data_IF_722980668746
#
_entry.id   IF_722980668746
#
_cell.length_a   1.000
_cell.length_b   1.000
_cell.length_c   1.000
_cell.angle_alpha   90.00
_cell.angle_beta   90.00
_cell.angle_gamma   90.00
#
_symmetry.space_group_name_H-M   'P 1'
#
loop_
_entity.id
_entity.type
_entity.pdbx_description
1 polymer ?
#
# COMPACT_ATOMS: atom_id res chain seq x y z
N UNK A 1 -17.86 12.34 -16.01
CA UNK A 1 -16.57 12.27 -15.44
C UNK A 1 -16.04 10.94 -15.67
N UNK A 2 -14.86 11.14 -16.63
CA UNK A 2 -14.48 9.84 -17.01
C UNK A 2 -13.36 8.97 -15.64
N UNK A 3 -13.43 7.74 -15.64
CA UNK A 3 -12.68 7.02 -14.51
C UNK A 3 -11.31 7.17 -14.58
N UNK A 4 -10.13 6.97 -13.76
CA UNK A 4 -8.98 6.73 -14.17
C UNK A 4 -8.75 5.16 -14.62
N UNK A 5 -8.09 5.23 -15.92
CA UNK A 5 -8.28 3.49 -16.04
C UNK A 5 -6.90 2.76 -15.25
N UNK A 6 -7.12 1.57 -15.06
CA UNK A 6 -6.00 0.34 -14.32
C UNK A 6 -5.97 -0.48 -15.14
N UNK A 7 -4.95 -1.48 -16.04
CA UNK A 7 -5.08 -2.34 -16.82
C UNK A 7 -4.90 -3.94 -15.88
N UNK A 8 -5.64 -4.86 -16.90
CA UNK A 8 -6.33 -5.96 -16.37
C UNK A 8 -5.21 -7.57 -16.56
N UNK A 9 -4.98 -7.71 -16.40
CA UNK A 9 -4.28 -9.71 -16.77
C UNK A 9 -4.15 -10.27 -15.37
N UNK A 10 -5.14 -11.42 -14.32
CA UNK A 10 -5.04 -11.72 -13.55
C UNK A 10 -3.69 -13.24 -12.88
N UNK A 11 -2.79 -13.18 -13.43
CA UNK A 11 -1.56 -13.73 -13.31
C UNK A 11 -0.25 -13.13 -13.01
N UNK A 12 -0.59 -11.98 -13.55
CA UNK A 12 0.72 -10.41 -13.91
C UNK A 12 0.40 -9.64 -13.03
N UNK A 13 -0.45 -9.40 -12.32
CA UNK A 13 -0.87 -8.50 -11.31
C UNK A 13 -0.35 -7.89 -10.32
N UNK A 14 0.55 -8.90 -9.65
CA UNK A 14 1.70 -8.37 -7.85
C UNK A 14 3.13 -7.87 -8.32
N UNK A 15 3.29 -7.40 -9.78
CA UNK A 15 4.18 -7.01 -10.27
C UNK A 15 3.22 -5.55 -10.36
N UNK A 16 2.05 -5.44 -10.95
CA UNK A 16 1.22 -4.24 -11.28
C UNK A 16 1.10 -3.32 -10.24
N UNK A 17 0.85 -4.11 -8.93
CA UNK A 17 0.60 -3.63 -7.88
C UNK A 17 1.80 -3.14 -7.02
N UNK A 18 3.20 -3.57 -7.51
CA UNK A 18 4.14 -2.47 -7.04
C UNK A 18 4.02 -1.01 -7.92
N UNK A 19 4.07 -1.51 -9.14
CA UNK A 19 4.44 -0.23 -9.96
C UNK A 19 3.16 0.60 -9.74
N UNK A 20 1.75 0.66 -9.61
CA UNK A 20 1.25 0.72 -9.39
C UNK A 20 1.02 1.66 -7.80
N UNK A 21 1.68 1.25 -7.25
CA UNK A 21 1.76 2.08 -5.41
C UNK A 21 3.10 3.37 -5.77
N UNK A 22 3.85 2.86 -6.99
CA UNK A 22 4.79 3.93 -7.33
C UNK A 22 4.38 5.02 -7.84
N UNK A 23 3.38 4.94 -8.71
CA UNK A 23 2.71 5.82 -9.49
C UNK A 23 1.87 6.62 -8.55
N UNK A 24 1.10 5.68 -7.55
CA UNK A 24 0.75 6.39 -6.69
C UNK A 24 1.25 7.90 -5.84
N UNK A 25 2.34 7.30 -5.40
CA UNK A 25 3.16 8.31 -5.13
C UNK A 25 3.52 9.47 -5.82
N UNK A 26 4.03 9.14 -6.91
CA UNK A 26 4.10 10.49 -7.94
C UNK A 26 2.82 11.19 -8.28
N UNK A 27 1.55 10.77 -8.35
CA UNK A 27 0.52 11.01 -8.26
C UNK A 27 0.22 12.18 -6.96
N UNK A 28 0.21 11.59 -5.61
CA UNK A 28 0.12 11.98 -4.59
C UNK A 28 1.30 13.16 -4.32
N UNK A 29 2.08 13.16 -5.05
CA UNK A 29 3.43 14.12 -4.89
C UNK A 29 2.94 15.70 -5.36
N UNK A 30 2.00 15.65 -6.67
CA UNK A 30 2.05 16.08 -7.58
C UNK A 30 0.30 17.07 -7.00
N UNK A 31 -0.68 15.99 -6.48
CA UNK A 31 -1.83 16.42 -6.52
C UNK A 31 -1.87 17.24 -4.64
N UNK A 32 -0.99 16.78 -3.87
CA UNK A 32 -0.78 17.35 -2.29
C UNK A 32 0.14 18.22 -2.03
N UNK A 33 0.71 18.38 -3.05
CA UNK A 33 1.93 19.14 -2.77
C UNK A 33 3.81 18.48 -1.74
N UNK A 34 3.42 17.24 -1.83
CA UNK A 34 4.19 16.63 -1.18
C UNK A 34 5.59 16.91 -1.61
N UNK A 35 6.56 16.82 -0.65
CA UNK A 35 8.24 17.61 -1.18
C UNK A 35 9.36 16.13 -1.23
N UNK A 36 9.79 16.49 -2.21
CA UNK A 36 10.31 15.65 -3.23
C UNK A 36 11.62 14.13 -2.21
N UNK A 37 11.69 14.74 -1.06
CA UNK A 37 12.50 13.75 -0.17
C UNK A 37 11.16 13.30 0.37
N UNK A 38 9.63 13.38 0.92
CA UNK A 38 9.04 12.37 1.68
C UNK A 38 8.65 11.64 0.49
N UNK A 39 8.24 11.88 -0.59
CA UNK A 39 7.88 10.86 -1.93
C UNK A 39 8.99 10.14 -2.32
N UNK A 40 10.11 10.56 -1.98
CA UNK A 40 11.17 9.23 -2.01
C UNK A 40 11.12 8.17 -0.77
N UNK A 41 11.07 8.97 0.32
CA UNK A 41 10.24 7.72 1.33
C UNK A 41 9.36 6.77 0.99
N UNK A 42 7.90 7.66 0.40
CA UNK A 42 7.01 6.65 0.58
C UNK A 42 7.21 5.65 -1.03
N UNK A 43 8.44 6.22 -1.51
CA UNK A 43 8.51 5.33 -2.83
C UNK A 43 9.38 4.11 -1.94
N UNK A 44 10.40 4.72 -0.97
CA UNK A 44 10.87 3.34 -0.27
C UNK A 44 10.01 2.75 0.21
N UNK A 45 9.18 3.06 1.28
CA UNK A 45 7.99 2.40 1.70
C UNK A 45 7.75 1.02 0.82
N UNK A 46 7.31 1.77 -0.27
CA UNK A 46 6.69 1.16 -0.84
C UNK A 46 6.95 -0.35 -1.42
N UNK A 47 8.45 0.24 -1.66
CA UNK A 47 9.63 -1.20 -2.27
C UNK A 47 9.86 -1.91 -1.04
N UNK A 48 9.72 -1.42 0.14
CA UNK A 48 10.27 -2.50 1.31
C UNK A 48 8.90 -2.98 1.85
N UNK A 49 7.95 -2.72 1.78
CA UNK A 49 6.57 -4.36 1.53
C UNK A 49 6.38 -4.98 0.06
N UNK A 50 7.16 -5.12 -1.03
CA UNK A 50 7.15 -5.97 -1.83
C UNK A 50 6.41 -6.98 -1.94
N UNK A 51 7.29 -7.98 -0.86
CA UNK A 51 7.13 -9.18 -0.12
C UNK A 51 5.20 -9.28 0.22
N UNK A 52 4.54 -8.25 0.42
CA UNK A 52 3.23 -8.37 0.83
C UNK A 52 2.19 -7.85 -0.41
N UNK A 53 3.07 -6.61 -1.01
CA UNK A 53 2.30 -5.97 -2.23
C UNK A 53 2.47 -7.34 -3.33
N UNK A 54 3.35 -8.14 -4.04
CA UNK A 54 3.80 -9.09 -4.78
C UNK A 54 2.77 -10.38 -4.37
N UNK A 55 2.05 -10.61 -3.45
CA UNK A 55 0.86 -11.86 -3.35
C UNK A 55 0.02 -10.96 -4.16
N UNK A 56 -1.23 -12.07 -4.54
CA UNK A 56 -2.54 -12.02 -5.41
C UNK A 56 -2.99 -10.76 -4.78
N UNK A 57 -4.17 -10.03 -5.77
CA UNK A 57 -4.64 -9.11 -5.32
C UNK A 57 -5.90 -9.53 -4.51
N UNK A 58 -6.53 -10.30 -4.27
CA UNK A 58 -7.02 -11.18 -3.54
C UNK A 58 -6.62 -11.81 -2.09
N UNK A 59 -5.34 -12.08 -2.14
CA UNK A 59 -4.30 -11.99 -0.57
C UNK A 59 -4.19 -10.80 -0.14
N UNK A 60 -3.94 -9.64 -1.03
CA UNK A 60 -3.26 -8.64 -0.52
C UNK A 60 -4.35 -7.63 0.67
N UNK A 61 -5.57 -7.55 0.30
CA UNK A 61 -6.44 -7.39 1.22
C UNK A 61 -7.04 -7.67 2.32
N UNK A 62 -6.23 -9.14 2.78
CA UNK A 62 -6.08 -9.71 3.67
C UNK A 62 -5.19 -8.82 4.61
N UNK A 63 -5.74 -9.18 6.67
CA UNK A 63 -4.82 -8.48 6.99
C UNK A 63 -3.75 -9.39 7.54
N UNK A 64 -3.74 -10.58 7.26
CA UNK A 64 -2.69 -11.57 7.82
C UNK A 64 -1.54 -11.99 6.37
N UNK A 65 -1.64 -11.30 5.58
CA UNK A 65 -0.21 -11.23 4.70
C UNK A 65 0.70 -10.05 4.99
N UNK A 66 0.26 -8.72 6.02
CA UNK A 66 0.46 -7.90 6.17
C UNK A 66 0.54 -8.18 7.46
N UNK A 67 0.50 -9.17 8.63
CA UNK A 67 0.77 -9.87 10.17
C UNK A 67 2.36 -10.28 9.50
N UNK A 68 1.90 -11.45 8.34
CA UNK A 68 2.97 -11.95 8.39
C UNK A 68 4.63 -10.78 7.62
N UNK A 69 4.44 -10.07 7.60
CA UNK A 69 5.66 -9.17 7.41
C UNK A 69 6.10 -8.82 8.46
N UNK A 70 5.55 -8.63 9.24
CA UNK A 70 6.41 -7.97 10.66
C UNK A 70 6.70 -9.06 11.40
N UNK A 71 5.81 -10.23 11.68
CA UNK A 71 6.29 -11.18 12.15
C UNK A 71 7.00 -12.23 11.91
N UNK A 72 7.30 -12.45 10.34
CA UNK A 72 8.94 -12.38 10.14
C UNK A 72 10.27 -11.42 10.25
N UNK A 73 9.81 -10.31 10.26
CA UNK A 73 10.97 -9.22 10.72
C UNK A 73 10.05 -8.38 11.47
N UNK A 74 10.25 -8.16 12.79
CA UNK A 74 9.66 -7.35 14.06
C UNK A 74 10.59 -5.83 13.87
N UNK A 75 11.31 -5.73 12.59
CA UNK A 75 12.01 -4.30 12.85
C UNK A 75 11.10 -3.17 12.29
N UNK A 76 11.32 -2.43 13.33
CA UNK A 76 10.74 -0.90 13.29
C UNK A 76 10.55 -0.41 11.63
N UNK A 77 11.28 -0.41 11.05
CA UNK A 77 11.57 -0.35 9.53
C UNK A 77 10.34 -0.85 8.44
N UNK A 78 10.20 -2.35 8.95
CA UNK A 78 9.08 -2.74 8.23
C UNK A 78 7.59 -2.13 8.80
N UNK A 79 7.45 -1.52 10.11
CA UNK A 79 6.36 -1.21 10.35
C UNK A 79 6.18 0.01 9.97
N UNK A 80 7.27 0.83 9.56
CA UNK A 80 7.34 1.99 9.47
C UNK A 80 6.89 2.22 7.58
N UNK A 81 7.25 1.58 7.26
CA UNK A 81 7.20 1.10 5.26
C UNK A 81 5.50 0.80 5.52
N UNK A 82 4.88 -0.03 6.32
CA UNK A 82 3.48 -0.98 6.20
C UNK A 82 2.66 0.52 6.50
N UNK A 83 3.05 1.81 7.24
CA UNK A 83 2.56 2.96 7.92
C UNK A 83 2.18 4.16 6.80
N UNK A 84 3.27 3.88 5.94
CA UNK A 84 3.59 5.22 4.96
C UNK A 84 2.79 4.65 3.54
N UNK A 85 2.77 3.25 3.45
CA UNK A 85 2.13 2.13 2.32
C UNK A 85 0.55 2.69 2.35
N UNK A 86 -0.13 2.27 3.74
CA UNK A 86 -1.32 2.85 3.76
C UNK A 86 -1.68 4.00 3.94
N UNK A 87 -1.13 5.53 4.20
CA UNK A 87 -1.38 6.27 3.87
C UNK A 87 -1.66 6.69 2.55
N UNK A 88 -0.93 5.95 1.40
CA UNK A 88 -0.59 5.82 0.26
C UNK A 88 -1.97 5.21 -0.61
N UNK A 89 -2.27 4.25 -0.30
CA UNK A 89 -3.83 3.87 -0.51
C UNK A 89 -4.93 4.37 -0.31
N UNK A 90 -4.70 5.09 1.01
CA UNK A 90 -5.86 5.40 1.89
C UNK A 90 -6.48 6.37 0.70
N UNK A 91 -5.36 7.05 0.52
CA UNK A 91 -5.40 8.83 0.08
C UNK A 91 -5.71 8.55 -1.43
N UNK A 92 -5.57 7.60 -2.30
CA UNK A 92 -5.69 6.92 -3.52
C UNK A 92 -7.20 5.85 -3.66
N UNK A 93 -7.51 5.65 -2.51
CA UNK A 93 -9.33 5.42 -2.49
C UNK A 93 -10.33 6.21 -1.96
N UNK A 94 -9.78 6.90 -1.81
CA UNK A 94 -10.56 8.48 -2.12
C UNK A 94 -10.81 9.45 -2.87
N UNK A 95 -9.95 8.86 -4.01
CA UNK A 95 -9.75 9.75 -5.59
C UNK A 95 -10.82 8.52 -6.31
N UNK A 96 -11.11 9.26 -7.13
CA UNK A 96 -11.86 8.78 -8.93
C UNK A 96 -11.25 7.94 -9.59
N UNK A 97 -9.91 6.97 -8.95
CA UNK A 97 -9.69 5.95 -9.87
C UNK A 97 -10.65 4.98 -9.72
N UNK A 98 -10.58 3.88 -11.06
CA UNK A 98 -11.59 2.78 -10.97
C UNK A 98 -11.13 1.79 -9.92
N UNK A 99 -10.06 1.83 -9.72
CA UNK A 99 -9.32 0.59 -8.50
C UNK A 99 -9.70 1.39 -7.37
N UNK A 100 -10.38 2.40 -6.83
CA UNK A 100 -10.44 3.02 -5.54
C UNK A 100 -10.79 2.34 -4.47
N UNK A 101 -11.99 1.66 -4.94
CA UNK A 101 -12.31 0.33 -3.72
C UNK A 101 -11.73 -0.91 -3.37
N UNK A 102 -10.59 -1.06 -4.40
CA UNK A 102 -9.21 -1.62 -3.87
C UNK A 102 -8.37 -1.68 -2.54
N UNK A 103 -7.73 -0.21 -3.45
CA UNK A 103 -6.91 0.77 -2.66
C UNK A 103 -7.31 0.75 -1.15
N UNK A 104 -8.40 1.26 -0.77
CA UNK A 104 -8.99 1.53 0.26
C UNK A 104 -9.12 0.61 0.87
N UNK A 105 -9.81 -0.93 0.42
CA UNK A 105 -9.22 -2.09 1.08
C UNK A 105 -7.95 -2.55 1.62
N UNK A 106 -6.83 -2.31 0.69
CA UNK A 106 -5.23 -2.11 1.20
C UNK A 106 -5.06 -1.71 2.24
N UNK A 107 -5.29 -0.65 1.80
CA UNK A 107 -4.99 0.19 3.26
C UNK A 107 -5.85 -0.50 4.51
N UNK A 108 -7.05 -0.41 4.42
CA UNK A 108 -7.48 -1.01 6.06
C UNK A 108 -6.98 -2.34 5.75
N UNK A 109 -6.43 -3.46 4.96
CA UNK A 109 -5.94 -4.60 5.65
C UNK A 109 -4.63 -4.20 6.47
N UNK A 110 -3.27 -3.02 5.79
CA UNK A 110 -2.88 -3.05 6.33
C UNK A 110 -2.80 -2.18 8.34
N UNK A 111 -3.86 -1.44 8.16
CA UNK A 111 -4.29 -0.44 9.56
C UNK A 111 -4.95 -1.62 10.38
N UNK A 112 -5.38 -2.65 10.12
CA UNK A 112 -5.83 -3.92 10.95
C UNK A 112 -4.88 -5.03 11.01
N UNK A 113 -3.81 -4.64 10.95
CA UNK A 113 -2.28 -5.68 10.71
C UNK A 113 -1.50 -5.04 11.77
N UNK A 114 -1.56 -3.71 11.73
CA UNK A 114 -1.23 -2.71 12.43
C UNK A 114 -1.41 -2.31 14.02
N UNK A 115 -3.10 -2.64 14.26
CA UNK A 115 -3.69 -2.53 15.12
C UNK A 115 -3.42 -3.62 15.84
N UNK A 116 -3.50 -5.06 15.49
CA UNK A 116 -3.43 -6.37 15.68
C UNK A 116 -1.59 -6.00 16.76
N UNK A 117 -1.07 -5.39 15.93
CA UNK A 117 0.26 -5.22 16.61
C UNK A 117 0.15 -4.39 17.77
N UNK A 118 -0.49 -3.41 17.63
CA UNK A 118 -0.35 -2.65 18.98
C UNK A 118 -0.85 -2.88 20.43
N UNK A 119 -2.08 -3.83 19.81
CA UNK A 119 -2.88 -4.61 21.26
C UNK A 119 -1.47 -5.39 21.52
N UNK A 120 -0.87 -6.36 20.64
CA UNK A 120 0.46 -7.44 21.47
C UNK A 120 1.25 -6.19 22.68
N UNK A 121 1.80 -5.20 21.95
CA UNK A 121 3.01 -4.18 22.73
C UNK A 121 2.09 -3.61 23.88
N UNK A 122 0.91 -3.66 24.15
CA UNK A 122 -0.02 -3.21 25.14
C UNK A 122 0.39 -3.67 26.80
#
# INVERSE_FOLDING_TARGET
>A
MEKIKTGYRERRLTRDLIEVGLRLVADRSECVGVSKDTAKRHAAAIRGVTPALGVAKSKVTKPGIWVALYTKNDSSTVISNMKFTAVIFEWAGEQDYENAGLYARIAKAIRTALAVRGELTS
#
